data_IF_668863061187
#
_entry.id   IF_668863061187
#
_cell.length_a   1.000
_cell.length_b   1.000
_cell.length_c   1.000
_cell.angle_alpha   90.00
_cell.angle_beta   90.00
_cell.angle_gamma   90.00
#
_symmetry.space_group_name_H-M   'P 1'
#
loop_
_entity.id
_entity.type
_entity.pdbx_description
1 polymer ?
#
# COMPACT_ATOMS: atom_id res chain seq x y z
N UNK A 1 23.72 -21.62 -30.50
CA UNK A 1 22.88 -21.64 -29.66
C UNK A 1 23.51 -21.78 -28.07
N UNK A 2 22.87 -20.71 -27.77
CA UNK A 2 22.82 -21.01 -26.10
C UNK A 2 21.99 -20.94 -25.51
N UNK A 3 21.98 -21.86 -24.50
CA UNK A 3 20.62 -22.06 -23.49
C UNK A 3 20.72 -21.87 -21.92
N UNK A 4 20.00 -20.79 -21.16
CA UNK A 4 20.02 -20.72 -19.83
C UNK A 4 18.55 -21.51 -19.15
N UNK A 5 18.73 -22.73 -18.41
CA UNK A 5 17.52 -22.92 -17.62
C UNK A 5 17.75 -22.22 -15.80
N UNK A 6 16.46 -22.16 -15.54
CA UNK A 6 16.58 -21.99 -14.56
C UNK A 6 15.46 -23.05 -13.55
N UNK A 7 15.73 -23.25 -12.27
CA UNK A 7 15.10 -23.87 -11.30
C UNK A 7 14.78 -23.26 -10.30
N UNK A 8 13.56 -23.55 -9.38
CA UNK A 8 12.72 -22.91 -8.18
C UNK A 8 13.25 -23.97 -7.12
N UNK A 9 13.54 -23.69 -6.10
CA UNK A 9 13.54 -24.64 -4.78
C UNK A 9 12.23 -25.04 -4.56
N UNK A 10 11.90 -26.30 -3.94
CA UNK A 10 10.37 -26.37 -3.11
C UNK A 10 10.49 -26.21 -1.40
N UNK A 11 12.02 -25.26 -1.61
CA UNK A 11 12.41 -25.18 -0.01
C UNK A 11 12.08 -23.70 0.60
N UNK A 12 11.70 -22.83 -0.22
CA UNK A 12 11.61 -21.56 0.03
C UNK A 12 9.59 -21.19 -0.09
N UNK A 13 9.70 -21.04 1.70
CA UNK A 13 8.03 -20.89 1.54
C UNK A 13 7.67 -19.63 1.13
N UNK A 14 6.76 -20.28 -0.11
CA UNK A 14 5.80 -18.96 -0.35
C UNK A 14 5.09 -18.80 0.69
N UNK A 15 5.53 -17.70 1.30
CA UNK A 15 4.41 -16.99 2.36
C UNK A 15 3.30 -16.08 1.84
N UNK A 16 1.83 -16.98 1.98
CA UNK A 16 0.89 -17.41 1.87
C UNK A 16 0.17 -16.61 2.94
N UNK A 17 0.48 -16.18 3.94
CA UNK A 17 -0.15 -15.70 5.72
C UNK A 17 -0.66 -14.07 5.15
N UNK A 18 -0.44 -13.80 4.01
CA UNK A 18 -0.80 -12.41 3.82
C UNK A 18 -2.03 -12.27 2.89
N UNK A 19 -2.97 -11.56 3.44
CA UNK A 19 -4.73 -12.02 2.97
C UNK A 19 -4.85 -10.65 3.13
N UNK A 20 -5.48 -10.19 1.50
CA UNK A 20 -5.97 -9.06 1.37
C UNK A 20 -7.97 -9.16 2.17
N UNK A 21 -7.66 -8.27 3.07
CA UNK A 21 -8.85 -8.02 3.78
C UNK A 21 -10.15 -6.95 3.49
N UNK A 22 -9.50 -5.66 2.54
CA UNK A 22 -10.50 -5.02 2.46
C UNK A 22 -9.55 -4.20 1.08
N UNK A 23 -10.21 -3.57 0.67
CA UNK A 23 -9.30 -2.18 -0.15
C UNK A 23 -10.41 -1.26 0.09
N UNK A 24 -9.67 0.15 -0.50
CA UNK A 24 -10.95 1.21 -0.78
C UNK A 24 -9.80 2.51 -1.47
N UNK A 25 -11.06 3.19 -2.36
CA UNK A 25 -10.58 4.71 -2.55
C UNK A 25 -11.17 5.62 -2.41
N UNK A 26 -10.14 6.45 -1.99
CA UNK A 26 -11.06 7.78 -1.54
C UNK A 26 -10.39 9.22 -2.24
N UNK A 27 -11.03 10.30 -2.22
CA UNK A 27 -11.28 11.72 -2.87
C UNK A 27 -11.05 12.79 -1.89
N UNK A 28 -10.48 13.11 -1.36
CA UNK A 28 -10.76 14.49 -0.47
C UNK A 28 -11.32 15.59 -0.80
N UNK A 29 -13.03 15.81 0.31
CA UNK A 29 -13.72 16.73 0.00
C UNK A 29 -13.65 17.59 1.48
N UNK A 30 -14.12 19.21 1.08
CA UNK A 30 -13.82 20.13 2.34
C UNK A 30 -14.24 19.78 3.57
N UNK A 31 -15.39 19.21 3.73
CA UNK A 31 -16.11 18.66 5.07
C UNK A 31 -15.42 17.19 5.17
N UNK A 32 -14.19 16.49 4.65
CA UNK A 32 -13.82 15.12 5.65
C UNK A 32 -13.16 14.93 6.37
N UNK A 33 -13.32 14.52 7.61
CA UNK A 33 -13.11 14.74 9.19
C UNK A 33 -11.68 13.89 9.35
N UNK A 34 -10.57 14.40 9.76
CA UNK A 34 -9.36 13.73 10.15
C UNK A 34 -9.38 13.64 11.16
N UNK A 35 -9.74 11.94 11.13
CA UNK A 35 -10.00 11.47 12.87
C UNK A 35 -9.00 10.29 12.83
N UNK A 36 -8.15 10.67 13.77
CA UNK A 36 -7.04 9.33 14.19
C UNK A 36 -7.54 8.08 14.45
N UNK A 37 -7.45 6.99 13.93
CA UNK A 37 -7.82 5.70 14.40
C UNK A 37 -6.54 4.68 14.05
N UNK A 38 -7.07 3.62 14.34
CA UNK A 38 -6.30 2.01 14.42
C UNK A 38 -6.83 1.21 13.36
N UNK A 39 -6.23 0.12 13.15
CA UNK A 39 -6.79 -1.03 12.18
C UNK A 39 -5.90 -2.64 12.49
N UNK A 40 -5.95 -3.41 12.69
CA UNK A 40 -6.25 -4.55 13.30
C UNK A 40 -5.09 -5.44 12.06
N UNK A 41 -4.88 -4.63 11.22
CA UNK A 41 -4.54 -5.40 9.69
C UNK A 41 -3.02 -4.47 9.65
N UNK A 42 -2.20 -4.71 8.88
CA UNK A 42 -1.18 -3.83 8.17
C UNK A 42 -2.17 -3.07 7.05
N UNK A 43 -1.98 -1.57 6.90
CA UNK A 43 -2.04 -0.70 5.90
C UNK A 43 -1.20 -0.21 5.09
N UNK A 44 -1.55 -0.24 3.41
CA UNK A 44 -0.99 0.33 2.56
C UNK A 44 -1.22 1.18 1.88
N UNK A 45 -1.22 2.73 2.50
CA UNK A 45 -2.23 4.13 1.65
C UNK A 45 -1.42 4.56 0.64
N UNK A 46 -1.52 4.35 -0.22
CA UNK A 46 -0.68 4.71 -1.77
C UNK A 46 -1.74 6.11 -2.09
N UNK A 47 -0.65 7.29 -2.03
CA UNK A 47 -1.42 8.77 -2.70
C UNK A 47 -1.50 8.68 -4.27
N UNK A 48 -2.54 9.05 -4.76
CA UNK A 48 -2.55 9.32 -6.57
C UNK A 48 -2.97 10.20 -7.11
N UNK A 49 -3.44 11.44 -6.30
CA UNK A 49 -2.91 12.39 -6.54
C UNK A 49 -3.30 13.20 -5.45
N UNK A 50 -2.98 14.33 -5.46
CA UNK A 50 -2.58 15.56 -4.86
C UNK A 50 -1.67 15.52 -3.65
N UNK A 51 -1.62 16.20 -2.74
CA UNK A 51 -0.67 16.46 -1.63
C UNK A 51 -1.18 16.67 -0.23
N UNK A 52 -0.44 16.60 1.21
CA UNK A 52 -1.12 16.99 2.50
C UNK A 52 -0.06 16.23 3.34
N UNK A 53 -0.62 15.94 4.87
CA UNK A 53 0.20 15.21 5.80
C UNK A 53 -0.43 14.29 6.10
N UNK A 54 0.34 13.24 6.59
CA UNK A 54 0.22 12.00 7.13
C UNK A 54 0.25 11.90 8.34
N UNK A 55 -0.35 12.25 9.44
CA UNK A 55 -0.52 11.97 10.89
C UNK A 55 0.03 10.27 11.76
N UNK A 56 1.15 10.21 12.14
CA UNK A 56 1.60 8.82 12.57
C UNK A 56 2.04 8.97 14.24
N UNK A 57 0.96 8.97 15.34
CA UNK A 57 1.60 9.07 16.80
C UNK A 57 2.10 10.57 17.25
N UNK A 58 0.97 11.88 16.59
CA UNK A 58 1.70 12.70 16.57
C UNK A 58 2.55 13.21 15.91
N UNK A 59 3.04 12.81 15.11
CA UNK A 59 4.24 13.00 14.03
C UNK A 59 3.46 13.23 12.32
N UNK A 60 4.56 14.27 12.02
CA UNK A 60 3.42 14.65 10.74
C UNK A 60 4.17 14.55 10.14
N UNK A 61 3.77 14.19 9.14
CA UNK A 61 4.78 14.11 7.70
C UNK A 61 4.04 14.14 6.18
N UNK A 62 5.12 15.00 5.60
CA UNK A 62 4.42 15.86 4.31
C UNK A 62 4.47 14.47 3.13
N UNK A 63 3.19 14.29 2.80
CA UNK A 63 2.81 12.80 1.58
C UNK A 63 2.41 13.97 0.02
N UNK A 64 2.76 13.13 -0.93
CA UNK A 64 2.52 13.71 -2.19
C UNK A 64 2.18 12.30 -3.41
N UNK A 65 1.66 12.56 -4.30
CA UNK A 65 1.11 11.76 -5.73
C UNK A 65 3.09 10.61 -5.55
N UNK A 66 2.23 9.44 -5.73
CA UNK A 66 3.17 8.34 -5.82
C UNK A 66 4.12 8.14 -4.47
N UNK A 67 3.49 8.59 -3.19
CA UNK A 67 3.91 8.41 -2.12
C UNK A 67 2.93 6.89 -1.42
N UNK A 68 4.19 5.72 -0.88
CA UNK A 68 3.09 4.87 -0.58
C UNK A 68 3.83 4.89 1.28
N UNK A 69 2.39 4.79 2.09
CA UNK A 69 2.77 4.69 3.85
C UNK A 69 2.30 3.21 4.11
N UNK A 70 2.94 2.13 4.81
CA UNK A 70 3.34 1.41 5.21
C UNK A 70 2.67 1.35 6.50
N UNK A 71 1.63 0.93 7.48
CA UNK A 71 1.92 1.21 8.64
C UNK A 71 1.11 -0.25 9.29
N UNK A 72 2.28 -0.84 10.40
CA UNK A 72 1.47 -1.91 10.86
C UNK A 72 0.29 -1.88 11.55
N UNK A 73 -0.29 -3.27 11.98
CA UNK A 73 -1.18 -2.98 13.09
C UNK A 73 -1.16 -2.01 14.02
N UNK A 74 -2.40 -1.48 14.90
CA UNK A 74 -2.52 -0.82 15.58
C UNK A 74 -2.09 0.57 16.23
N UNK A 75 -1.39 0.73 14.85
CA UNK A 75 -0.83 2.39 15.39
C UNK A 75 -1.78 3.36 14.81
N UNK A 76 -1.85 4.41 15.81
CA UNK A 76 -2.21 5.35 15.42
C UNK A 76 -2.64 6.42 14.17
N UNK A 77 -2.93 7.10 13.13
CA UNK A 77 -2.93 7.86 12.06
C UNK A 77 -4.35 8.18 11.44
N UNK A 78 -3.79 9.23 10.69
CA UNK A 78 -4.50 9.74 10.01
C UNK A 78 -4.16 10.69 8.96
N UNK A 79 -4.84 10.64 7.58
CA UNK A 79 -4.38 12.25 6.74
C UNK A 79 -4.95 13.28 7.11
N UNK A 80 -4.32 14.43 6.47
CA UNK A 80 -4.74 15.42 6.52
C UNK A 80 -4.67 15.70 4.82
N UNK A 81 -5.50 16.40 4.28
CA UNK A 81 -5.24 16.88 2.66
C UNK A 81 -5.25 18.67 2.93
N UNK A 82 -4.24 18.94 2.36
CA UNK A 82 -4.45 20.12 1.51
C UNK A 82 -5.50 20.81 0.55
N UNK A 83 -5.91 21.84 0.99
CA UNK A 83 -7.19 22.34 0.11
C UNK A 83 -6.70 22.81 -1.32
N UNK A 84 -5.81 23.25 -0.90
CA UNK A 84 -5.06 23.73 -3.05
C UNK A 84 -4.98 22.30 -4.08
N UNK A 85 -4.50 21.21 -3.12
CA UNK A 85 -4.56 20.12 -3.83
C UNK A 85 -4.56 18.91 -3.36
N UNK A 86 -5.99 18.55 -3.29
CA UNK A 86 -6.62 17.59 -2.61
C UNK A 86 -6.33 16.53 -2.77
N UNK A 87 -6.14 15.90 -1.95
CA UNK A 87 -5.75 14.07 -1.69
C UNK A 87 -6.82 13.27 -2.00
N UNK A 88 -6.55 12.45 -3.10
CA UNK A 88 -6.65 11.22 -3.99
C UNK A 88 -6.00 9.93 -3.48
N UNK A 89 -6.42 9.05 -2.47
CA UNK A 89 -5.60 7.35 -2.43
C UNK A 89 -6.69 6.54 -2.40
N UNK A 90 -5.25 5.34 -2.11
CA UNK A 90 -6.04 3.99 -1.92
C UNK A 90 -5.59 3.40 -0.74
N UNK A 91 -6.45 2.78 -0.56
CA UNK A 91 -5.91 1.99 0.79
C UNK A 91 -5.90 0.37 0.71
N UNK A 92 -5.37 -0.07 0.96
CA UNK A 92 -4.97 -1.89 1.15
C UNK A 92 -5.17 -2.34 2.54
N UNK A 93 -5.65 -3.01 3.26
CA UNK A 93 -5.75 -4.09 4.43
C UNK A 93 -5.09 -4.99 4.08
N UNK A 94 -4.23 -5.68 4.91
CA UNK A 94 -3.60 -6.82 4.64
C UNK A 94 -3.09 -7.04 5.97
N UNK A 95 -4.42 -8.61 6.10
CA UNK A 95 -4.31 -9.21 7.52
C UNK A 95 -3.10 -10.00 7.22
N UNK A 96 -2.61 -11.19 8.51
CA UNK A 96 -1.20 -11.92 8.43
C UNK A 96 -0.06 -11.44 8.32
N UNK A 97 0.32 -10.37 8.05
CA UNK A 97 1.99 -10.10 8.20
C UNK A 97 1.70 -8.26 8.99
N UNK A 98 3.09 -8.12 9.20
CA UNK A 98 3.59 -6.61 9.35
C UNK A 98 5.03 -6.95 9.06
N UNK A 99 5.30 -5.90 8.94
CA UNK A 99 6.51 -5.32 8.20
C UNK A 99 7.71 -4.57 9.11
N UNK A 100 8.99 -5.13 9.60
CA UNK A 100 10.63 -4.66 9.99
C UNK A 100 10.37 -4.12 9.09
N UNK A 101 11.00 -2.77 9.68
CA UNK A 101 11.35 -1.34 9.58
C UNK A 101 12.50 -1.43 10.36
N UNK A 102 13.39 -0.32 9.53
CA UNK A 102 14.73 0.12 10.20
C UNK A 102 14.29 1.13 11.28
N UNK A 103 15.05 1.08 12.41
CA UNK A 103 15.30 2.03 13.47
C UNK A 103 13.93 1.27 14.40
N UNK A 104 13.47 0.26 14.46
CA UNK A 104 12.33 -0.33 15.36
C UNK A 104 10.79 0.47 14.60
N UNK A 105 10.66 1.14 13.92
CA UNK A 105 9.40 1.77 13.66
C UNK A 105 8.55 0.60 12.91
N UNK A 106 7.01 1.09 13.56
CA UNK A 106 6.11 0.38 12.58
C UNK A 106 5.62 0.92 11.51
N UNK A 107 6.27 2.42 10.98
CA UNK A 107 5.87 2.32 9.63
C UNK A 107 6.82 2.59 8.69
N UNK A 108 6.19 3.03 7.47
CA UNK A 108 7.07 3.79 6.28
C UNK A 108 6.97 4.54 5.28
N UNK A 109 7.40 5.53 4.86
CA UNK A 109 6.89 6.38 3.82
C UNK A 109 8.31 6.34 3.20
N UNK A 110 7.52 6.24 1.78
CA UNK A 110 8.27 6.52 0.45
C UNK A 110 7.66 6.70 -0.93
N UNK A 111 8.74 7.05 -1.77
CA UNK A 111 8.20 7.84 -3.04
C UNK A 111 8.33 6.23 -4.18
N UNK A 112 6.85 5.97 -4.32
CA UNK A 112 7.37 4.75 -5.09
C UNK A 112 8.62 5.40 -6.42
N UNK A 113 7.85 6.44 -7.10
CA UNK A 113 8.54 6.76 -8.41
C UNK A 113 9.93 6.84 -8.12
N UNK A 114 10.68 7.30 -7.28
CA UNK A 114 11.79 7.44 -6.70
C UNK A 114 12.55 6.41 -6.35
N UNK A 115 11.76 5.25 -6.00
CA UNK A 115 12.77 4.44 -5.11
C UNK A 115 12.43 2.72 -5.59
N UNK A 116 11.05 2.19 -5.91
CA UNK A 116 11.20 1.45 -7.21
C UNK A 116 9.69 1.85 -7.71
N UNK A 117 10.14 1.92 -9.72
CA UNK A 117 8.65 2.41 -10.25
C UNK A 117 8.05 0.84 -10.81
N UNK A 118 8.43 -0.09 -10.43
CA UNK A 118 7.73 -1.67 -10.46
C UNK A 118 6.42 -1.49 -9.66
N UNK A 119 6.83 -0.97 -8.34
CA UNK A 119 5.28 -0.63 -7.42
C UNK A 119 4.56 0.24 -8.33
N UNK A 120 4.73 0.66 -8.56
CA UNK A 120 3.76 2.19 -9.58
C UNK A 120 2.76 0.79 -10.51
N UNK A 121 3.36 -0.21 -11.12
CA UNK A 121 2.89 -0.86 -12.04
C UNK A 121 1.59 -1.90 -11.37
N UNK A 122 2.21 -2.54 -10.24
CA UNK A 122 1.15 -3.28 -10.03
C UNK A 122 0.11 -2.65 -8.79
N UNK A 123 0.34 -1.71 -8.70
CA UNK A 123 -0.56 -0.92 -7.58
C UNK A 123 -1.87 -0.13 -8.62
N UNK A 124 -1.15 0.29 -9.54
CA UNK A 124 -2.27 0.82 -11.29
C UNK A 124 -2.93 -0.63 -11.54
N UNK A 125 -1.88 -1.45 -11.51
CA UNK A 125 -3.19 -2.63 -11.95
C UNK A 125 -4.24 -3.43 -10.66
N UNK A 126 -3.89 -2.99 -9.51
CA UNK A 126 -4.62 -3.21 -8.45
C UNK A 126 -5.70 -2.69 -8.83
N UNK A 127 -5.79 -1.41 -8.70
CA UNK A 127 -7.08 -0.06 -8.92
C UNK A 127 -7.45 -0.23 -9.75
N UNK A 128 -7.27 -0.73 -10.79
CA UNK A 128 -8.01 -0.85 -11.90
C UNK A 128 -9.07 -2.01 -12.08
N UNK A 129 -9.02 -3.37 -11.46
CA UNK A 129 -9.18 -4.48 -11.39
C UNK A 129 -10.28 -3.79 -10.22
N UNK A 130 -10.03 -2.99 -8.91
CA UNK A 130 -10.98 -2.87 -8.10
C UNK A 130 -12.06 -1.67 -8.52
N UNK A 131 -11.28 -0.81 -9.46
CA UNK A 131 -12.72 0.36 -10.33
C UNK A 131 -13.63 -0.49 -11.33
N UNK A 132 -13.00 -1.49 -11.90
CA UNK A 132 -13.83 -1.96 -12.85
C UNK A 132 -14.34 -3.16 -12.63
N UNK A 133 -13.97 -3.85 -11.53
CA UNK A 133 -14.73 -5.01 -11.18
C UNK A 133 -14.89 -6.07 -12.21
N UNK A 134 -14.44 -6.62 -13.25
CA UNK A 134 -14.47 -7.40 -14.30
C UNK A 134 -14.63 -8.84 -13.61
N UNK A 135 -15.25 -9.97 -14.32
CA UNK A 135 -15.01 -11.49 -13.97
C UNK A 135 -13.27 -11.43 -13.61
N UNK A 136 -13.42 -12.24 -12.33
CA UNK A 136 -12.00 -12.63 -11.51
C UNK A 136 -11.35 -11.44 -10.82
N UNK A 137 -11.71 -10.43 -11.01
CA UNK A 137 -11.14 -9.46 -10.51
C UNK A 137 -10.25 -9.75 -9.13
N UNK A 138 -11.18 -10.42 -8.17
CA UNK A 138 -11.01 -10.66 -6.47
C UNK A 138 -9.90 -11.36 -6.78
N UNK A 139 -9.58 -12.85 -7.74
CA UNK A 139 -8.69 -13.35 -7.88
C UNK A 139 -7.37 -12.79 -8.24
N UNK A 140 -7.50 -11.81 -9.50
CA UNK A 140 -5.99 -11.01 -9.68
C UNK A 140 -5.87 -9.90 -8.43
N UNK A 141 -6.41 -9.35 -7.95
CA UNK A 141 -6.52 -8.63 -6.98
C UNK A 141 -5.51 -9.47 -5.80
N UNK A 142 -6.00 -10.60 -5.34
CA UNK A 142 -5.28 -11.35 -4.30
C UNK A 142 -3.83 -11.56 -5.29
N UNK A 143 -3.35 -12.07 -6.30
CA UNK A 143 -2.16 -12.29 -7.27
C UNK A 143 -1.38 -11.23 -7.10
N UNK A 144 -1.72 -10.14 -6.90
CA UNK A 144 -1.34 -8.65 -7.33
C UNK A 144 -0.81 -8.49 -6.16
N UNK A 145 -1.53 -8.28 -4.99
CA UNK A 145 -1.04 -8.07 -3.82
C UNK A 145 0.29 -8.96 -3.15
N UNK A 146 -0.35 -10.30 -3.95
CA UNK A 146 1.04 -11.40 -3.66
C UNK A 146 2.56 -10.68 -4.23
N UNK A 147 2.38 -10.22 -5.26
CA UNK A 147 3.42 -10.03 -5.96
C UNK A 147 4.14 -8.40 -5.34
N UNK A 148 3.11 -7.23 -4.73
CA UNK A 148 3.48 -6.11 -4.57
C UNK A 148 4.06 -6.68 -2.82
N UNK A 149 3.59 -7.82 -2.06
CA UNK A 149 4.35 -8.17 -0.87
C UNK A 149 5.84 -8.54 -0.76
N UNK A 150 5.86 -9.41 -1.76
CA UNK A 150 7.21 -9.80 -2.10
C UNK A 150 8.09 -8.98 -3.05
N UNK A 151 7.70 -7.51 -3.99
CA UNK A 151 8.21 -6.70 -3.86
C UNK A 151 9.12 -5.50 -2.86
N UNK A 152 7.67 -5.63 -1.69
CA UNK A 152 8.14 -4.53 -0.31
C UNK A 152 9.19 -5.37 0.46
N UNK A 153 9.24 -6.85 0.51
CA UNK A 153 9.77 -7.40 1.05
C UNK A 153 11.70 -7.60 0.25
N UNK A 154 11.91 -7.31 -0.77
CA UNK A 154 13.25 -7.03 -1.36
C UNK A 154 14.31 -5.88 -0.66
#
# INVERSE_FOLDING_TARGET
>A
MSTQFFSFSDDTPFSTEAVLANASSSHYEEDWPSIPHTHAFTELFYVSEGSGEFLIENQHFSIKKDDLIIVNPHIQHTEISLSASPLSYYTVGVDGISFSFHDQKEFQIFNCRKINTDLLFYFHSLFQELDEKKEGYEEICRHTLSILIAQLRR
#
